data_IF_118414614821
#
_entry.id   IF_118414614821
#
_cell.length_a   1.000
_cell.length_b   1.000
_cell.length_c   1.000
_cell.angle_alpha   90.00
_cell.angle_beta   90.00
_cell.angle_gamma   90.00
#
_symmetry.space_group_name_H-M   'P 1'
#
loop_
_entity.id
_entity.type
_entity.pdbx_description
1 polymer ?
#
# COMPACT_ATOMS: atom_id res chain seq x y z
N UNK A 1 14.67 7.76 15.56
CA UNK A 1 13.13 7.89 15.08
C UNK A 1 12.43 9.03 15.68
N UNK A 2 11.96 9.86 15.00
CA UNK A 2 10.87 11.06 15.84
C UNK A 2 10.05 10.71 16.63
N UNK A 3 10.23 10.83 17.84
CA UNK A 3 9.61 10.10 18.91
C UNK A 3 8.21 10.70 19.27
N UNK A 4 8.15 11.75 18.77
CA UNK A 4 6.72 12.54 18.88
C UNK A 4 5.76 12.72 18.27
N UNK A 5 5.40 11.44 17.44
CA UNK A 5 4.21 11.15 16.32
C UNK A 5 3.41 10.16 17.18
N UNK A 6 2.46 10.49 17.86
CA UNK A 6 1.29 9.34 17.85
C UNK A 6 1.39 8.26 17.15
N UNK A 7 0.77 7.38 17.32
CA UNK A 7 -0.07 5.98 16.40
C UNK A 7 -0.93 6.69 15.12
N UNK A 8 -1.88 7.64 15.68
CA UNK A 8 -2.76 8.40 15.13
C UNK A 8 -2.32 9.05 13.59
N UNK A 9 -1.33 9.87 14.58
CA UNK A 9 -0.46 10.72 13.41
C UNK A 9 0.34 9.95 12.28
N UNK A 10 0.88 8.44 12.90
CA UNK A 10 1.13 7.51 11.64
C UNK A 10 0.23 7.39 10.92
N UNK A 11 -0.73 6.87 11.48
CA UNK A 11 -1.53 5.90 10.47
C UNK A 11 -2.17 7.46 9.10
N UNK A 12 -2.59 8.29 9.86
CA UNK A 12 -2.69 9.26 9.00
C UNK A 12 -1.68 9.90 7.61
N UNK A 13 -0.50 9.96 8.31
CA UNK A 13 0.75 10.29 7.54
C UNK A 13 0.83 9.58 6.00
N UNK A 14 0.89 8.28 6.90
CA UNK A 14 0.73 6.89 5.72
C UNK A 14 -0.51 6.73 4.64
N UNK A 15 -1.66 7.12 4.97
CA UNK A 15 -3.08 7.03 4.10
C UNK A 15 -2.72 8.53 3.13
N UNK A 16 -2.18 9.79 3.66
CA UNK A 16 -1.13 10.69 2.90
C UNK A 16 -0.39 10.01 1.60
N UNK A 17 0.34 9.76 1.93
CA UNK A 17 1.71 9.03 1.34
C UNK A 17 0.91 7.93 0.22
N UNK A 18 -0.41 7.10 0.97
CA UNK A 18 -1.03 5.95 -0.60
C UNK A 18 -2.19 6.93 -1.20
N UNK A 19 -2.45 8.36 -0.59
CA UNK A 19 -3.69 9.21 -1.63
C UNK A 19 -2.42 9.79 -2.79
N UNK A 20 -1.17 10.26 -2.47
CA UNK A 20 -0.16 10.43 -3.44
C UNK A 20 0.29 9.65 -4.43
N UNK A 21 0.65 8.51 -3.92
CA UNK A 21 1.20 7.22 -4.93
C UNK A 21 -0.17 7.06 -5.60
N UNK A 22 -1.59 7.17 -5.14
CA UNK A 22 -3.11 7.28 -6.09
C UNK A 22 -3.11 8.13 -7.12
N UNK A 23 -2.42 9.78 -6.94
CA UNK A 23 -2.13 10.30 -7.55
C UNK A 23 -1.18 10.18 -8.51
N UNK A 24 0.00 9.99 -8.42
CA UNK A 24 0.97 9.71 -9.28
C UNK A 24 0.70 8.22 -10.13
N UNK A 25 0.07 7.41 -10.00
CA UNK A 25 -0.10 6.28 -10.62
C UNK A 25 -1.27 5.93 -11.80
N UNK A 26 -2.07 7.50 -12.12
CA UNK A 26 -2.84 7.95 -12.85
C UNK A 26 -2.61 7.76 -14.10
N UNK A 27 -0.94 8.10 -14.57
CA UNK A 27 -0.66 8.10 -15.33
C UNK A 27 0.40 7.17 -16.11
N UNK A 28 0.96 6.18 -16.90
CA UNK A 28 1.93 5.30 -17.52
C UNK A 28 2.95 6.33 -17.43
N UNK A 29 2.81 7.40 -18.04
CA UNK A 29 4.11 7.94 -18.03
C UNK A 29 4.87 8.57 -16.76
N UNK A 30 3.97 7.94 -15.77
CA UNK A 30 4.62 8.18 -14.27
C UNK A 30 5.67 7.09 -13.87
N UNK A 31 5.33 6.26 -15.03
CA UNK A 31 6.75 4.99 -14.75
C UNK A 31 7.27 4.96 -15.54
N UNK A 32 7.60 6.04 -16.72
CA UNK A 32 9.11 5.79 -17.69
C UNK A 32 10.21 6.23 -16.88
N UNK A 33 10.58 5.90 -17.65
CA UNK A 33 12.65 6.78 -17.01
C UNK A 33 12.85 8.45 -16.89
N UNK A 34 14.06 8.36 -16.53
CA UNK A 34 14.43 9.92 -17.19
C UNK A 34 14.23 10.07 -18.50
N UNK A 35 14.02 11.73 -18.41
CA UNK A 35 14.01 12.20 -19.96
C UNK A 35 12.88 11.47 -20.35
N UNK A 36 11.83 10.78 -20.06
CA UNK A 36 10.61 9.85 -20.57
C UNK A 36 10.83 8.67 -21.33
N UNK A 37 11.92 8.09 -21.25
CA UNK A 37 12.21 6.52 -21.29
C UNK A 37 11.54 5.56 -21.37
N UNK A 38 11.23 5.10 -22.08
CA UNK A 38 9.54 3.97 -22.03
C UNK A 38 10.09 2.67 -21.57
N UNK A 39 11.09 2.00 -21.66
CA UNK A 39 11.67 0.68 -21.51
C UNK A 39 11.99 0.86 -20.45
N UNK A 40 12.42 1.63 -19.17
CA UNK A 40 12.31 1.71 -17.98
C UNK A 40 10.47 1.40 -17.18
N UNK A 41 9.39 1.65 -18.17
CA UNK A 41 7.85 1.71 -17.41
C UNK A 41 7.44 0.35 -16.85
N UNK A 42 7.96 -1.41 -17.53
CA UNK A 42 7.62 -2.53 -17.11
C UNK A 42 8.46 -2.83 -15.11
N UNK A 43 9.77 -2.28 -15.26
CA UNK A 43 10.55 -2.58 -14.01
C UNK A 43 10.16 -1.35 -13.00
N UNK A 44 9.52 -0.26 -13.10
CA UNK A 44 8.98 0.81 -12.25
C UNK A 44 7.34 0.46 -12.15
N UNK A 45 6.85 -0.13 -12.54
CA UNK A 45 5.47 -1.05 -12.11
C UNK A 45 5.99 -2.10 -10.96
N UNK A 46 7.08 -2.70 -11.25
CA UNK A 46 7.09 -4.12 -10.67
C UNK A 46 7.34 -3.52 -9.21
N UNK A 47 8.47 -2.36 -9.25
CA UNK A 47 8.83 -1.98 -8.20
C UNK A 47 7.93 -1.39 -7.31
N UNK A 48 7.14 -0.70 -7.48
CA UNK A 48 5.56 -0.06 -7.36
C UNK A 48 4.87 -1.19 -6.70
N UNK A 49 4.47 -2.34 -7.33
CA UNK A 49 4.26 -3.45 -6.81
C UNK A 49 4.94 -4.04 -5.55
N UNK A 50 6.44 -4.24 -5.95
CA UNK A 50 6.74 -4.49 -4.33
C UNK A 50 6.97 -3.72 -3.21
N UNK A 51 6.43 -2.36 -3.49
CA UNK A 51 6.47 -1.58 -2.73
C UNK A 51 4.89 -1.74 -1.71
N UNK A 52 3.43 -2.06 -2.76
CA UNK A 52 2.01 -2.53 -2.01
C UNK A 52 2.41 -3.52 -1.89
N UNK A 53 3.56 -4.88 -1.77
CA UNK A 53 3.62 -6.30 -0.96
C UNK A 53 4.24 -5.68 0.08
N UNK A 54 5.44 -5.01 0.50
CA UNK A 54 5.99 -4.57 1.74
C UNK A 54 4.98 -3.89 2.57
N UNK A 55 3.71 -3.26 2.16
CA UNK A 55 2.98 -2.35 2.95
C UNK A 55 1.60 -3.39 3.29
N UNK A 56 1.57 -4.05 2.76
CA UNK A 56 0.24 -5.49 3.22
C UNK A 56 1.10 -5.71 3.62
N UNK A 57 2.27 -6.43 4.10
CA UNK A 57 3.21 -7.24 4.77
C UNK A 57 3.43 -7.22 6.64
N UNK A 58 3.20 -5.74 6.39
CA UNK A 58 3.60 -5.21 7.65
C UNK A 58 2.09 -4.60 8.33
N UNK A 59 1.32 -4.42 7.25
CA UNK A 59 -0.29 -3.93 7.86
C UNK A 59 -1.02 -4.61 8.95
N UNK A 60 -1.08 -6.01 8.80
CA UNK A 60 -1.53 -7.10 9.94
C UNK A 60 -0.92 -7.09 11.28
N UNK A 61 0.31 -6.64 11.33
CA UNK A 61 0.81 -6.72 13.11
C UNK A 61 -0.11 -5.36 13.30
N UNK A 62 -0.13 -3.88 12.86
CA UNK A 62 -0.57 -3.22 13.54
C UNK A 62 -1.80 -3.15 13.76
N UNK A 63 -2.96 -4.02 12.80
CA UNK A 63 -4.12 -4.48 13.35
C UNK A 63 -4.27 -5.13 14.42
N UNK A 64 -3.11 -6.50 14.52
CA UNK A 64 -3.25 -7.26 15.64
C UNK A 64 -2.97 -6.49 17.04
N UNK A 65 -2.31 -5.40 16.96
CA UNK A 65 -2.16 -4.59 18.08
C UNK A 65 -3.49 -3.80 18.36
N UNK A 66 -4.31 -3.01 17.61
CA UNK A 66 -5.18 -2.40 17.54
C UNK A 66 -6.17 -3.46 18.23
N UNK A 67 -6.76 -4.46 17.96
CA UNK A 67 -7.15 -5.82 18.66
C UNK A 67 -6.41 -5.57 20.31
N UNK A 68 -5.31 -5.96 19.69
CA UNK A 68 -4.78 -6.39 21.59
C UNK A 68 -5.10 -4.77 22.66
N UNK A 69 -4.94 -3.82 22.07
CA UNK A 69 -5.52 -2.53 23.14
C UNK A 69 -6.74 -2.36 23.43
N UNK A 70 -7.80 -2.67 22.57
CA UNK A 70 -8.98 -2.53 22.46
C UNK A 70 -9.87 -3.63 22.98
N UNK A 71 -9.36 -4.83 23.28
CA UNK A 71 -9.48 -5.46 24.11
C UNK A 71 -8.65 -5.01 25.66
N UNK A 72 -7.93 -4.91 26.19
CA UNK A 72 -7.16 -4.48 27.35
C UNK A 72 -7.93 -2.95 27.57
N UNK A 73 -8.34 -2.06 27.13
CA UNK A 73 -9.84 -1.20 27.04
C UNK A 73 -10.86 -1.71 27.59
N UNK A 74 -11.59 -2.72 27.44
CA UNK A 74 -13.04 -3.62 27.46
C UNK A 74 -12.68 -4.00 28.62
N UNK A 75 -11.60 -5.06 29.38
CA UNK A 75 -11.48 -5.16 30.33
C UNK A 75 -11.03 -4.67 31.51
N UNK A 76 -10.66 -3.39 31.02
CA UNK A 76 -10.33 -2.27 31.89
C UNK A 76 -11.26 -1.57 32.42
N UNK A 77 -12.35 -1.70 31.54
CA UNK A 77 -13.78 -0.66 31.72
C UNK A 77 -13.44 0.44 31.27
N UNK A 78 -12.96 1.01 30.20
CA UNK A 78 -12.18 2.38 29.65
C UNK A 78 -13.30 2.56 28.96
N UNK A 79 -13.77 1.79 28.46
CA UNK A 79 -15.20 2.31 27.27
C UNK A 79 -16.13 2.61 27.42
N UNK A 80 -16.64 3.55 27.04
CA UNK A 80 -18.17 4.15 26.97
C UNK A 80 -18.84 4.26 25.82
N UNK A 81 -19.81 3.81 24.83
CA UNK A 81 -20.40 3.99 24.18
C UNK A 81 -21.38 5.71 23.80
N UNK A 82 -21.22 6.59 23.18
CA UNK A 82 -22.11 7.55 23.05
C UNK A 82 -23.34 7.68 23.02
N UNK A 83 -24.01 6.75 22.81
CA UNK A 83 -25.45 6.52 23.21
C UNK A 83 -25.90 6.09 24.61
N UNK A 84 -25.15 5.69 24.91
CA UNK A 84 -25.28 5.25 26.69
C UNK A 84 -25.46 3.73 26.60
N UNK A 85 -25.02 2.81 25.33
CA UNK A 85 -25.37 1.31 25.51
C UNK A 85 -24.10 0.34 26.13
N UNK A 86 -24.40 -0.66 27.07
CA UNK A 86 -23.42 -1.03 26.97
C UNK A 86 -22.59 -1.59 26.31
N UNK A 87 -20.64 -1.50 26.24
CA UNK A 87 -20.06 -1.48 25.50
C UNK A 87 -19.08 -2.53 24.39
N UNK A 88 -19.86 -3.73 25.30
CA UNK A 88 -19.35 -5.55 24.46
C UNK A 88 -19.91 -5.65 23.33
N UNK A 89 -21.07 -5.56 22.91
CA UNK A 89 -21.47 -5.78 21.84
C UNK A 89 -20.57 -4.94 20.49
N UNK A 90 -20.17 -3.29 21.07
CA UNK A 90 -19.53 -2.18 19.98
C UNK A 90 -18.16 -2.87 19.65
N UNK A 91 -17.55 -3.74 20.97
CA UNK A 91 -16.40 -3.85 21.01
C UNK A 91 -16.17 -4.87 20.39
N UNK A 92 -16.90 -6.37 20.52
CA UNK A 92 -17.22 -7.73 19.92
C UNK A 92 -16.92 -7.35 17.95
N UNK A 93 -18.21 -6.25 17.68
CA UNK A 93 -18.39 -6.14 16.41
C UNK A 93 -16.81 -5.80 15.93
N UNK A 94 -15.99 -4.20 16.04
CA UNK A 94 -14.99 -3.92 16.36
C UNK A 94 -13.73 -4.96 15.80
N UNK A 95 -13.85 -5.99 16.80
CA UNK A 95 -13.15 -6.94 17.08
C UNK A 95 -13.01 -7.84 16.05
N UNK A 96 -13.85 -8.12 15.33
CA UNK A 96 -14.29 -8.96 14.43
C UNK A 96 -14.03 -8.25 12.92
N UNK A 97 -14.24 -6.57 12.80
CA UNK A 97 -13.76 -6.09 11.72
C UNK A 97 -12.73 -5.87 11.44
N UNK A 98 -12.00 -6.30 12.57
CA UNK A 98 -10.43 -5.81 12.45
C UNK A 98 -9.47 -7.12 12.30
N UNK A 99 -10.19 -8.07 12.61
CA UNK A 99 -9.62 -9.54 12.20
C UNK A 99 -10.40 -9.93 10.71
N UNK A 100 -11.62 -9.65 10.62
CA UNK A 100 -11.77 -9.51 9.03
C UNK A 100 -10.67 -8.84 7.87
N UNK A 101 -10.57 -7.74 8.43
CA UNK A 101 -9.63 -6.78 7.73
C UNK A 101 -7.73 -7.79 7.55
N UNK A 102 -7.87 -7.94 9.10
CA UNK A 102 -6.17 -8.84 9.03
C UNK A 102 -6.26 -9.43 7.54
N UNK A 103 -7.51 -10.58 7.62
CA UNK A 103 -7.78 -11.85 6.34
C UNK A 103 -7.66 -10.88 5.00
N UNK A 104 -8.36 -10.30 5.11
CA UNK A 104 -8.60 -9.10 3.71
C UNK A 104 -7.14 -9.01 3.47
N UNK A 105 -6.36 -8.18 3.97
CA UNK A 105 -4.98 -7.42 3.70
C UNK A 105 -4.27 -8.89 3.50
N UNK A 106 -4.11 -9.68 3.93
CA UNK A 106 -3.41 -11.07 4.10
C UNK A 106 -3.90 -12.02 2.61
N UNK A 107 -4.76 -11.53 2.30
CA UNK A 107 -5.35 -12.22 0.75
C UNK A 107 -5.17 -11.39 -0.27
N UNK A 108 -5.30 -10.32 0.54
CA UNK A 108 -4.26 -9.16 -0.74
C UNK A 108 -2.60 -8.81 -0.94
N UNK A 109 -2.07 -9.46 -0.21
CA UNK A 109 -0.74 -9.30 -0.23
C UNK A 109 -0.37 -10.56 -0.86
N UNK A 110 -1.02 -11.62 -0.77
CA UNK A 110 -0.58 -12.90 -1.64
C UNK A 110 -1.29 -12.74 -3.24
N UNK A 111 -2.43 -11.92 -3.55
CA UNK A 111 -2.43 -11.35 -5.05
C UNK A 111 -1.46 -10.87 -5.22
N UNK A 112 -1.30 -9.70 -4.68
CA UNK A 112 0.10 -9.00 -5.66
C UNK A 112 1.34 -9.70 -5.48
N UNK A 113 1.45 -10.38 -4.42
CA UNK A 113 2.80 -11.38 -4.96
C UNK A 113 2.58 -12.24 -5.98
N UNK A 114 1.28 -13.05 -6.20
CA UNK A 114 0.78 -13.86 -7.87
C UNK A 114 1.54 -12.76 -8.74
N UNK A 115 1.00 -11.29 -8.99
CA UNK A 115 1.07 -10.06 -9.84
C UNK A 115 2.46 -10.08 -9.79
N UNK A 116 3.09 -9.82 -8.81
CA UNK A 116 4.61 -9.08 -8.60
C UNK A 116 5.53 -10.13 -9.64
N UNK A 117 5.32 -11.67 -9.43
CA UNK A 117 5.73 -12.32 -9.91
C UNK A 117 6.55 -12.52 -11.20
N UNK A 118 5.17 -12.70 -12.35
CA UNK A 118 5.81 -12.14 -13.85
C UNK A 118 5.97 -10.88 -14.34
N UNK A 119 5.92 -9.63 -13.34
CA UNK A 119 6.24 -8.51 -13.39
C UNK A 119 7.60 -8.45 -13.35
N UNK A 120 8.51 -9.30 -12.50
CA UNK A 120 9.40 -9.24 -12.32
C UNK A 120 10.53 -9.46 -13.52
N UNK A 121 10.03 -10.03 -14.36
CA UNK A 121 10.49 -10.60 -16.02
C UNK A 121 10.29 -9.99 -16.91
N UNK A 122 9.39 -8.39 -16.57
CA UNK A 122 8.86 -7.20 -17.88
C UNK A 122 10.12 -6.66 -17.94
N UNK A 123 10.56 -6.51 -19.29
CA UNK A 123 11.60 -5.44 -19.69
C UNK A 123 10.87 -5.05 -20.93
N UNK A 124 10.93 -3.80 -20.87
CA UNK A 124 10.50 -2.49 -21.97
C UNK A 124 11.40 -2.78 -22.82
N UNK A 125 11.03 -2.39 -24.12
CA UNK A 125 11.39 -2.08 -25.69
C UNK A 125 12.33 -0.70 -25.17
N UNK A 126 13.36 -0.95 -25.79
CA UNK A 126 14.21 0.36 -26.00
C UNK A 126 13.54 1.20 -26.84
N UNK A 127 13.39 2.27 -27.45
CA UNK A 127 12.44 2.89 -28.42
C UNK A 127 13.54 3.05 -29.49
N UNK A 128 13.45 2.28 -30.47
CA UNK A 128 13.82 2.15 -31.39
C UNK A 128 14.19 3.12 -32.11
N UNK A 129 13.27 4.21 -32.46
CA UNK A 129 13.03 5.53 -33.11
C UNK A 129 13.82 6.36 -32.76
N UNK A 130 15.19 6.52 -33.52
CA UNK A 130 16.00 7.86 -33.05
C UNK A 130 16.87 7.67 -34.25
N UNK A 131 17.70 6.65 -35.20
CA UNK A 131 18.40 5.96 -35.58
C UNK A 131 17.78 6.08 -37.31
N UNK A 132 17.10 7.48 -37.73
CA UNK A 132 16.33 7.36 -39.31
C UNK A 132 16.88 8.89 -39.52
N UNK A 133 18.56 9.20 -39.60
CA UNK A 133 18.79 10.25 -40.12
C UNK A 133 20.39 10.71 -39.77
N UNK A 134 20.84 9.66 -40.61
CA UNK A 134 22.38 9.76 -40.94
C UNK A 134 22.49 8.28 -42.50
N UNK A 135 21.75 8.64 -43.80
CA UNK A 135 22.20 8.57 -44.92
C UNK A 135 21.40 8.59 -46.32
N UNK A 136 21.51 10.19 -46.68
CA UNK A 136 21.47 10.33 -47.86
C UNK A 136 22.24 11.44 -48.32
N UNK A 137 23.52 11.19 -48.47
CA UNK A 137 24.40 11.95 -49.21
C UNK A 137 24.98 10.41 -50.36
N UNK A 138 24.52 10.92 -51.60
CA UNK A 138 25.24 11.11 -53.36
C UNK A 138 23.83 11.86 -54.05
#
# INVERSE_FOLDING_TARGET
MDQDRTPQDLAYAAADTIRELNHATKSVSAFHGEHGFRGAAPANLSSTVQGLITLTDRMPQSLQQLRRGLQQLEEEQQIRMADGTEPGEGVSTALRALLNAEEAIRAANHALRTAGAPMAAMGGYLDETLDEDDDAVV
#
